data_IF_809269276300
#
_entry.id   IF_809269276300
#
_cell.length_a   1.000
_cell.length_b   1.000
_cell.length_c   1.000
_cell.angle_alpha   90.00
_cell.angle_beta   90.00
_cell.angle_gamma   90.00
#
_symmetry.space_group_name_H-M   'P 1'
#
loop_
_entity.id
_entity.type
_entity.pdbx_description
1 polymer ?
#
# COMPACT_ATOMS: atom_id res chain seq x y z
N UNK A 1 -8.18 -17.04 19.96
CA UNK A 1 -9.32 -17.41 18.39
C UNK A 1 -7.62 -17.51 17.79
N UNK A 2 -7.06 -18.75 17.93
CA UNK A 2 -5.59 -18.67 16.91
C UNK A 2 -5.16 -17.77 15.66
N UNK A 3 -5.76 -16.59 14.68
CA UNK A 3 -5.68 -15.83 14.54
C UNK A 3 -5.53 -14.69 15.09
N UNK A 4 -5.71 -14.30 15.88
CA UNK A 4 -5.51 -12.84 16.77
C UNK A 4 -3.91 -12.69 17.30
N UNK A 5 -3.87 -14.07 17.89
CA UNK A 5 -2.25 -14.42 18.75
C UNK A 5 -0.75 -14.49 17.55
N UNK A 6 -1.20 -14.55 16.47
CA UNK A 6 -0.06 -14.12 15.02
C UNK A 6 0.07 -13.05 14.37
N UNK A 7 -0.94 -12.38 15.16
CA UNK A 7 -0.67 -10.70 15.16
C UNK A 7 -0.61 -9.96 15.83
N UNK A 8 -0.25 -10.25 16.96
CA UNK A 8 -0.40 -9.69 18.44
C UNK A 8 1.16 -9.46 18.30
N UNK A 9 2.29 -10.43 17.70
CA UNK A 9 3.57 -10.15 17.62
C UNK A 9 4.23 -9.03 16.77
N UNK A 10 3.29 -8.97 15.82
CA UNK A 10 3.64 -8.19 14.49
C UNK A 10 3.77 -6.71 14.99
N UNK A 11 4.84 -5.99 14.42
CA UNK A 11 4.87 -4.53 14.10
C UNK A 11 4.02 -4.08 13.55
N UNK A 12 3.28 -2.98 14.37
CA UNK A 12 1.88 -2.79 13.71
C UNK A 12 2.60 -1.26 13.24
N UNK A 13 2.41 -0.50 11.99
CA UNK A 13 2.72 0.49 11.73
C UNK A 13 1.52 1.22 11.86
N UNK A 14 1.46 2.20 12.43
CA UNK A 14 0.06 3.42 12.60
C UNK A 14 -0.16 3.91 11.25
N UNK A 15 -1.09 4.38 10.59
CA UNK A 15 -1.75 5.19 9.93
C UNK A 15 -2.03 6.46 10.19
N UNK A 16 -1.69 7.15 9.74
CA UNK A 16 -1.90 9.03 10.35
C UNK A 16 -3.01 9.63 9.40
N UNK A 17 -3.09 10.89 9.38
CA UNK A 17 -3.92 11.46 8.16
C UNK A 17 -3.22 11.88 6.69
N UNK A 18 -1.72 11.58 7.17
CA UNK A 18 -0.99 12.02 5.52
C UNK A 18 -1.00 10.59 4.94
N UNK A 19 -0.81 9.54 5.56
CA UNK A 19 -1.01 8.28 5.10
C UNK A 19 -2.50 8.63 4.19
N UNK A 20 -3.31 9.14 4.59
CA UNK A 20 -4.58 8.44 3.86
C UNK A 20 -4.57 9.93 2.46
N UNK A 21 -3.93 10.71 3.08
CA UNK A 21 -3.68 11.90 1.98
C UNK A 21 -2.79 11.32 0.26
N UNK A 22 -1.58 10.87 1.28
CA UNK A 22 -0.97 9.91 0.24
C UNK A 22 -1.52 8.95 -0.70
N UNK A 23 -2.55 8.03 -0.10
CA UNK A 23 -3.37 7.12 -1.02
C UNK A 23 -4.04 7.76 -2.03
N UNK A 24 -4.59 8.82 -1.20
CA UNK A 24 -5.45 9.21 -2.47
C UNK A 24 -4.44 10.43 -3.37
N UNK A 25 -3.46 10.48 -3.05
CA UNK A 25 -1.74 11.23 -4.36
C UNK A 25 -2.17 9.56 -5.58
N UNK A 26 -1.64 8.65 -4.75
CA UNK A 26 -1.19 7.12 -5.37
C UNK A 26 -2.40 7.16 -6.30
N UNK A 27 -3.51 6.98 -5.61
CA UNK A 27 -4.73 6.54 -6.55
C UNK A 27 -5.05 8.07 -8.03
N UNK A 28 -5.03 9.23 -7.47
CA UNK A 28 -5.10 9.97 -8.55
C UNK A 28 -3.87 10.23 -9.71
N UNK A 29 -2.80 9.96 -9.10
CA UNK A 29 -1.40 9.34 -10.25
C UNK A 29 -1.76 8.66 -11.25
N UNK A 30 -2.17 7.64 -10.94
CA UNK A 30 -2.82 6.17 -11.83
C UNK A 30 -3.82 6.45 -12.57
N UNK A 31 -4.61 7.60 -11.86
CA UNK A 31 -5.94 7.59 -12.85
C UNK A 31 -5.55 8.70 -13.69
N UNK A 32 -4.80 9.90 -13.58
CA UNK A 32 -4.22 10.48 -14.66
C UNK A 32 -3.29 9.63 -15.75
N UNK A 33 -3.03 8.66 -15.63
CA UNK A 33 -2.29 7.54 -16.32
C UNK A 33 -3.43 6.88 -17.18
N UNK A 34 -4.76 7.05 -16.89
CA UNK A 34 -5.53 6.19 -17.60
C UNK A 34 -5.76 4.67 -16.98
N UNK A 35 -5.13 4.38 -15.72
CA UNK A 35 -4.98 3.04 -14.57
C UNK A 35 -5.80 3.51 -13.56
N UNK A 36 -6.42 2.48 -13.41
CA UNK A 36 -7.90 2.44 -12.46
C UNK A 36 -7.19 1.16 -11.52
N UNK A 37 -7.15 2.09 -10.61
CA UNK A 37 -6.58 0.87 -8.99
C UNK A 37 -8.03 0.75 -8.55
N UNK A 38 -8.35 -0.30 -8.54
CA UNK A 38 -9.63 -1.74 -8.39
C UNK A 38 -10.03 -1.57 -6.76
N UNK A 39 -8.97 -1.27 -5.93
CA UNK A 39 -9.50 -1.55 -4.32
C UNK A 39 -8.66 0.15 -3.83
N UNK A 40 -9.01 1.35 -3.26
CA UNK A 40 -8.88 2.20 -2.08
C UNK A 40 -8.08 1.48 -0.93
N UNK A 41 -8.08 0.69 -0.78
CA UNK A 41 -7.01 -0.03 0.79
C UNK A 41 -5.64 -0.50 -0.12
N UNK A 42 -5.42 -0.68 -1.33
CA UNK A 42 -4.39 -1.26 -1.83
C UNK A 42 -3.27 0.22 -1.96
N UNK A 43 -4.25 1.58 -2.29
CA UNK A 43 -3.21 2.50 -2.03
C UNK A 43 -3.17 3.01 -0.59
N UNK A 44 -3.57 2.61 0.20
CA UNK A 44 -3.31 3.00 1.55
C UNK A 44 -2.73 1.61 2.12
N UNK A 45 -2.32 0.66 2.03
CA UNK A 45 -1.42 -0.10 1.91
C UNK A 45 -0.19 0.30 1.15
N UNK A 46 0.16 0.61 0.28
CA UNK A 46 1.19 1.10 -0.72
C UNK A 46 1.80 2.01 0.02
N UNK A 47 0.98 3.29 0.37
CA UNK A 47 1.03 4.48 1.30
C UNK A 47 1.64 4.22 2.24
N UNK A 48 1.36 3.54 3.19
CA UNK A 48 2.06 3.16 4.56
C UNK A 48 3.40 2.22 4.15
N UNK A 49 3.13 1.60 3.19
CA UNK A 49 4.85 0.79 2.89
C UNK A 49 6.09 2.16 2.12
N UNK A 50 5.64 2.97 1.67
CA UNK A 50 6.69 3.87 1.15
C UNK A 50 6.44 4.52 2.14
N UNK A 51 6.01 5.48 2.86
CA UNK A 51 6.26 6.37 4.12
C UNK A 51 6.91 5.84 5.19
N UNK A 52 6.97 4.46 5.55
CA UNK A 52 8.24 3.65 6.34
C UNK A 52 9.02 3.13 5.72
N UNK A 53 9.08 3.56 4.21
CA UNK A 53 10.47 2.49 3.34
C UNK A 53 10.44 1.37 3.99
N UNK A 54 9.48 0.45 3.42
CA UNK A 54 9.44 -0.70 3.43
C UNK A 54 9.27 -1.48 2.16
N UNK A 55 9.54 -2.58 1.89
CA UNK A 55 8.70 -3.22 0.91
C UNK A 55 7.70 -4.21 1.13
N UNK A 56 6.55 -4.23 -0.11
CA UNK A 56 5.68 -4.76 0.24
C UNK A 56 5.43 -6.47 -0.07
N UNK A 57 5.49 -7.12 0.66
CA UNK A 57 5.12 -8.61 0.25
C UNK A 57 3.71 -8.71 0.05
N UNK A 58 3.63 -9.33 -1.59
CA UNK A 58 1.99 -9.91 -2.30
C UNK A 58 1.74 -10.31 -2.99
N UNK A 59 0.45 -10.96 -3.17
CA UNK A 59 0.14 -11.78 -3.95
C UNK A 59 -0.41 -11.31 -4.84
N UNK A 60 -1.09 -9.73 -4.70
CA UNK A 60 -1.86 -9.17 -5.78
C UNK A 60 -1.00 -8.48 -6.80
N UNK A 61 -1.52 -8.07 -8.16
CA UNK A 61 -1.35 -8.02 -9.08
C UNK A 61 -1.74 -6.50 -9.07
N UNK A 62 -2.29 -5.85 -8.27
CA UNK A 62 -3.05 -4.53 -8.10
C UNK A 62 -2.07 -3.35 -7.77
N UNK A 63 -1.09 -3.75 -7.30
CA UNK A 63 0.49 -3.36 -6.81
C UNK A 63 1.07 -3.30 -7.83
N UNK A 64 1.31 -3.97 -8.96
CA UNK A 64 2.34 -3.53 -10.23
C UNK A 64 2.14 -1.98 -10.69
N UNK A 65 0.74 -1.63 -10.88
CA UNK A 65 1.17 -0.32 -10.91
C UNK A 65 1.58 0.98 -10.60
N UNK A 66 1.20 0.69 -9.22
CA UNK A 66 1.65 1.09 -7.99
C UNK A 66 3.12 1.21 -7.95
N UNK A 67 3.83 0.28 -7.75
CA UNK A 67 5.38 -0.41 -8.13
C UNK A 67 6.18 0.37 -9.38
N UNK A 68 5.46 0.50 -9.74
CA UNK A 68 5.62 0.83 -12.14
C UNK A 68 6.03 2.73 -11.29
N UNK A 69 5.17 3.20 -10.72
CA UNK A 69 4.58 4.38 -11.01
C UNK A 69 4.88 5.58 -9.66
N UNK A 70 4.89 4.83 -8.67
CA UNK A 70 4.43 5.23 -7.36
C UNK A 70 5.94 4.99 -6.29
N UNK A 71 6.74 4.11 -6.66
CA UNK A 71 8.01 4.27 -5.87
C UNK A 71 7.88 2.98 -4.92
N UNK A 72 6.30 2.23 -4.91
CA UNK A 72 6.48 1.14 -3.99
C UNK A 72 7.46 0.19 -4.35
N UNK A 73 8.12 -0.17 -3.10
CA UNK A 73 8.79 -1.55 -3.31
C UNK A 73 8.36 -2.53 -2.82
N UNK A 74 8.57 -3.80 -3.36
CA UNK A 74 7.62 -5.24 -3.20
C UNK A 74 9.06 -6.51 -3.23
N UNK A 75 8.50 -7.00 -2.74
CA UNK A 75 9.21 -8.70 -2.21
C UNK A 75 8.66 -9.69 -3.29
N UNK A 76 9.55 -10.63 -4.19
CA UNK A 76 9.09 -10.99 -4.58
C UNK A 76 9.08 -13.01 -4.58
#
# INVERSE_FOLDING_TARGET
RKTHDYFEDLVYLPMSQETFHQAAIIYRSLRKRGITVRKSVDCMIAAVAIEFDIPLLHADRDFEPIQKHCGLRVVG
#
